data_IF_694668589365
#
_entry.id   IF_694668589365
#
_cell.length_a   1.000
_cell.length_b   1.000
_cell.length_c   1.000
_cell.angle_alpha   90.00
_cell.angle_beta   90.00
_cell.angle_gamma   90.00
#
_symmetry.space_group_name_H-M   'P 1'
#
loop_
_entity.id
_entity.type
_entity.pdbx_description
1 polymer ?
#
# COMPACT_ATOMS: atom_id res chain seq x y z
N UNK A 1 52.29 10.90 35.32
CA UNK A 1 51.29 10.87 34.93
C UNK A 1 51.01 9.38 34.84
N UNK A 2 50.60 8.94 35.76
CA UNK A 2 50.28 7.35 35.21
C UNK A 2 48.94 7.33 34.38
N UNK A 3 48.99 6.88 33.74
CA UNK A 3 47.67 6.75 32.51
C UNK A 3 46.84 5.61 33.30
N UNK A 4 45.87 5.92 34.15
CA UNK A 4 44.90 5.25 34.74
C UNK A 4 43.83 4.46 32.95
N UNK A 5 44.09 3.27 32.22
CA UNK A 5 43.86 3.24 31.49
C UNK A 5 43.04 1.71 32.44
N UNK A 6 41.66 2.38 32.56
CA UNK A 6 40.60 1.60 33.24
C UNK A 6 40.17 0.16 32.45
N UNK A 7 41.34 -1.02 32.99
CA UNK A 7 40.84 -1.78 32.20
C UNK A 7 39.65 -1.96 32.65
N UNK A 8 38.44 -2.43 31.81
CA UNK A 8 37.31 -2.73 31.87
C UNK A 8 37.48 -4.74 32.02
N UNK A 9 36.94 -4.61 33.54
CA UNK A 9 36.62 -6.31 33.85
C UNK A 9 35.82 -6.89 32.92
N UNK A 10 36.35 -8.44 33.22
CA UNK A 10 35.00 -9.41 32.22
C UNK A 10 33.85 -9.51 33.34
N UNK A 11 33.69 -9.16 34.41
CA UNK A 11 32.29 -9.14 34.57
C UNK A 11 31.59 -7.73 33.94
N UNK A 12 32.46 -6.63 33.59
CA UNK A 12 31.83 -5.38 33.66
C UNK A 12 30.99 -6.28 31.81
N UNK A 13 32.02 -6.56 31.22
CA UNK A 13 32.09 -7.12 29.60
C UNK A 13 30.89 -8.35 29.55
N UNK A 14 30.69 -8.96 30.38
CA UNK A 14 29.62 -9.96 30.36
C UNK A 14 28.28 -9.30 31.08
N UNK A 15 28.36 -8.24 31.90
CA UNK A 15 27.06 -7.65 32.14
C UNK A 15 26.10 -6.74 30.71
N UNK A 16 27.32 -6.02 30.38
CA UNK A 16 27.07 -5.19 28.86
C UNK A 16 26.14 -5.95 28.27
N UNK A 17 27.24 -7.45 27.59
CA UNK A 17 26.49 -8.39 26.47
C UNK A 17 25.22 -8.84 27.02
N UNK A 18 24.99 -9.12 28.03
CA UNK A 18 23.70 -9.45 28.79
C UNK A 18 22.61 -8.59 28.94
N UNK A 19 22.86 -7.26 29.22
CA UNK A 19 22.04 -6.36 28.65
C UNK A 19 21.74 -6.05 27.38
N UNK A 20 22.75 -5.88 26.72
CA UNK A 20 22.29 -6.15 25.22
C UNK A 20 21.70 -6.96 24.32
N UNK A 21 21.82 -8.36 25.07
CA UNK A 21 21.02 -9.69 24.86
C UNK A 21 19.53 -9.29 24.95
N UNK A 22 19.46 -9.07 26.31
CA UNK A 22 18.06 -8.83 27.12
C UNK A 22 17.42 -7.45 26.36
N UNK A 23 17.85 -6.70 26.06
CA UNK A 23 17.14 -5.52 25.61
C UNK A 23 17.06 -5.76 24.07
N UNK A 24 17.45 -6.82 23.08
CA UNK A 24 17.12 -6.93 21.76
C UNK A 24 16.14 -8.45 21.96
N UNK A 25 15.84 -9.29 22.47
CA UNK A 25 15.15 -10.07 23.40
C UNK A 25 13.66 -9.41 23.58
N UNK A 26 13.89 -8.70 24.07
CA UNK A 26 12.54 -7.62 24.74
C UNK A 26 12.13 -7.10 23.18
N UNK A 27 13.01 -6.52 22.93
CA UNK A 27 12.63 -6.26 21.51
C UNK A 27 11.85 -7.14 20.10
N UNK A 28 12.31 -8.34 20.56
CA UNK A 28 12.09 -9.06 19.35
C UNK A 28 10.52 -9.84 19.99
N UNK A 29 10.13 -9.63 21.21
CA UNK A 29 8.96 -10.47 22.20
C UNK A 29 8.10 -9.05 21.96
N UNK A 30 8.74 -7.53 21.70
CA UNK A 30 7.71 -6.58 21.63
C UNK A 30 7.40 -6.64 20.20
N UNK A 31 8.21 -6.72 18.86
CA UNK A 31 7.87 -6.81 17.42
C UNK A 31 6.37 -8.33 17.72
N UNK A 32 6.93 -9.26 18.08
CA UNK A 32 6.25 -10.55 17.95
C UNK A 32 4.63 -10.30 18.53
N UNK A 33 4.61 -9.83 19.28
CA UNK A 33 3.19 -9.06 19.83
C UNK A 33 2.80 -8.11 18.97
N UNK A 34 3.13 -6.98 18.76
CA UNK A 34 2.88 -5.58 18.54
C UNK A 34 2.42 -5.86 17.09
N UNK A 35 3.07 -6.38 16.49
CA UNK A 35 2.68 -6.97 14.66
C UNK A 35 0.95 -7.81 14.48
N UNK A 36 0.67 -8.63 15.30
CA UNK A 36 -0.34 -9.70 15.50
C UNK A 36 -1.44 -8.57 16.41
N UNK A 37 -1.03 -7.73 17.10
CA UNK A 37 -2.15 -7.30 18.11
C UNK A 37 -2.75 -5.91 17.41
N UNK A 38 -1.51 -5.60 16.90
CA UNK A 38 -2.35 -4.47 15.97
C UNK A 38 -3.38 -4.87 14.55
N UNK A 39 -2.89 -6.02 13.89
CA UNK A 39 -3.59 -6.80 12.76
C UNK A 39 -5.16 -7.38 13.62
N UNK A 40 -5.07 -7.77 14.39
CA UNK A 40 -6.13 -8.27 15.13
C UNK A 40 -7.32 -7.37 15.21
N UNK A 41 -6.98 -5.82 14.81
CA UNK A 41 -7.98 -4.93 14.39
C UNK A 41 -8.62 -4.48 13.38
N UNK A 42 -7.62 -5.17 12.13
CA UNK A 42 -7.68 -5.12 10.92
C UNK A 42 -9.00 -5.16 10.71
N UNK A 43 -9.69 -6.10 11.14
CA UNK A 43 -11.81 -6.22 10.85
C UNK A 43 -12.35 -5.39 10.95
N UNK A 44 -11.91 -4.26 11.75
CA UNK A 44 -13.06 -3.18 11.90
C UNK A 44 -12.40 -2.06 10.77
N UNK A 45 -11.36 -1.89 10.83
CA UNK A 45 -11.30 -0.95 9.48
C UNK A 45 -11.17 -1.51 8.08
N UNK A 46 -11.55 -2.88 7.90
CA UNK A 46 -11.81 -3.14 6.87
C UNK A 46 -13.14 -3.16 6.90
N UNK A 47 -14.07 -3.59 7.88
CA UNK A 47 -15.97 -3.16 7.55
C UNK A 47 -15.84 -1.39 7.74
N UNK A 48 -14.89 -0.34 8.23
CA UNK A 48 -15.05 0.55 8.02
C UNK A 48 -15.01 1.10 6.47
N UNK A 49 -14.01 0.35 5.79
CA UNK A 49 -13.15 0.21 4.58
C UNK A 49 -14.43 0.03 3.28
N UNK A 50 -15.19 -0.95 4.01
CA UNK A 50 -15.88 -1.51 3.03
C UNK A 50 -18.02 -0.53 2.90
N UNK A 51 -17.62 0.09 3.86
CA UNK A 51 -19.12 1.29 4.29
C UNK A 51 -18.46 2.38 3.37
N UNK A 52 -17.39 2.80 3.41
CA UNK A 52 -16.55 3.72 2.86
C UNK A 52 -17.01 3.53 0.60
N UNK A 53 -16.16 2.21 0.57
CA UNK A 53 -16.52 1.57 -0.80
C UNK A 53 -17.69 1.87 -1.19
N UNK A 54 -18.86 1.33 -0.59
CA UNK A 54 -20.33 0.83 -0.55
C UNK A 54 -20.85 2.64 -0.94
N UNK A 55 -20.48 3.63 -0.16
CA UNK A 55 -21.22 4.91 0.16
C UNK A 55 -20.83 5.43 -1.14
N UNK A 56 -19.53 5.49 -1.47
CA UNK A 56 -18.74 6.34 -2.92
C UNK A 56 -19.77 6.30 -4.18
N UNK A 57 -19.93 4.88 -4.30
CA UNK A 57 -20.76 4.47 -5.98
C UNK A 57 -22.01 3.13 -4.87
N UNK A 58 -23.38 3.70 -4.35
CA UNK A 58 -24.47 2.83 -3.92
C UNK A 58 -24.86 2.09 -5.17
N UNK A 59 -24.93 2.75 -6.48
CA UNK A 59 -25.37 2.28 -7.79
C UNK A 59 -24.49 0.99 -8.34
N UNK A 60 -23.67 0.58 -7.68
CA UNK A 60 -22.54 -0.43 -7.93
C UNK A 60 -22.67 -1.28 -8.07
N UNK A 61 -23.70 -1.89 -7.18
CA UNK A 61 -24.81 -3.33 -7.39
C UNK A 61 -25.59 -3.40 -8.51
N UNK A 62 -26.33 -2.28 -9.27
CA UNK A 62 -26.94 -1.95 -10.46
C UNK A 62 -26.43 -2.12 -11.65
N UNK A 63 -24.82 -2.08 -11.77
CA UNK A 63 -23.98 -1.89 -12.75
C UNK A 63 -23.03 -3.37 -12.64
N UNK A 64 -23.56 -4.46 -12.19
CA UNK A 64 -22.84 -5.55 -12.71
C UNK A 64 -22.52 -6.15 -13.75
N UNK A 65 -24.12 -5.64 -14.82
CA UNK A 65 -24.34 -6.01 -16.17
C UNK A 65 -23.54 -5.02 -17.03
N UNK A 66 -22.08 -5.26 -17.44
CA UNK A 66 -21.55 -4.42 -18.56
C UNK A 66 -21.81 -4.18 -19.72
N UNK A 67 -23.38 -5.21 -20.40
CA UNK A 67 -23.86 -4.72 -21.36
C UNK A 67 -25.06 -3.94 -21.64
N UNK A 68 -25.63 -4.34 -20.37
CA UNK A 68 -26.88 -3.17 -20.45
C UNK A 68 -26.50 -1.68 -20.48
N UNK A 69 -27.38 -1.50 -21.42
CA UNK A 69 -27.45 0.09 -21.53
C UNK A 69 -27.83 1.00 -20.59
N UNK A 70 -28.67 0.19 -19.74
CA UNK A 70 -29.26 1.23 -18.81
C UNK A 70 -28.18 2.03 -17.89
N UNK A 71 -26.95 1.35 -17.33
CA UNK A 71 -25.77 1.78 -16.54
C UNK A 71 -25.77 2.79 -16.83
N UNK A 72 -25.20 3.02 -18.18
CA UNK A 72 -24.69 4.27 -18.80
C UNK A 72 -25.84 5.51 -18.76
N UNK A 73 -27.17 4.91 -19.65
CA UNK A 73 -28.14 6.05 -19.34
C UNK A 73 -28.45 6.24 -18.12
N UNK A 74 -28.37 6.04 -16.96
CA UNK A 74 -28.63 6.31 -15.55
C UNK A 74 -27.37 7.22 -14.94
N UNK A 75 -25.87 6.54 -15.51
CA UNK A 75 -24.67 7.26 -14.92
C UNK A 75 -24.87 8.84 -16.15
N UNK A 76 -25.41 8.96 -17.46
CA UNK A 76 -24.90 10.01 -17.80
C UNK A 76 -26.48 11.02 -17.63
N UNK A 77 -27.56 10.61 -17.27
CA UNK A 77 -28.78 11.19 -16.60
C UNK A 77 -28.47 12.22 -15.46
N UNK A 78 -27.70 10.63 -14.43
CA UNK A 78 -27.67 11.30 -13.15
C UNK A 78 -26.20 12.58 -13.23
N UNK A 79 -25.32 12.35 -14.25
CA UNK A 79 -24.68 13.63 -14.84
C UNK A 79 -24.48 14.73 -15.00
N UNK A 80 -25.60 14.55 -16.27
CA UNK A 80 -26.11 16.12 -16.32
C UNK A 80 -26.84 16.72 -15.87
N UNK A 81 -27.47 15.88 -14.75
CA UNK A 81 -28.42 16.28 -13.83
C UNK A 81 -27.54 17.07 -12.49
N UNK A 82 -26.56 16.57 -12.46
CA UNK A 82 -25.41 17.08 -11.28
C UNK A 82 -25.68 16.23 -10.08
N UNK A 83 -26.33 15.31 -9.73
CA UNK A 83 -26.92 14.63 -9.04
C UNK A 83 -25.81 13.96 -8.42
N UNK A 84 -24.77 13.30 -9.43
CA UNK A 84 -23.62 12.41 -8.88
C UNK A 84 -23.21 13.27 -8.13
N UNK A 85 -22.46 14.44 -8.49
CA UNK A 85 -21.54 15.34 -8.72
C UNK A 85 -21.63 15.23 -6.91
N UNK A 86 -22.90 16.13 -6.66
CA UNK A 86 -23.76 16.87 -5.13
C UNK A 86 -23.41 15.51 -4.05
N UNK A 87 -23.68 14.21 -4.75
CA UNK A 87 -23.75 12.79 -4.61
C UNK A 87 -22.44 12.52 -3.61
N UNK A 88 -21.64 12.59 -4.57
CA UNK A 88 -20.02 12.62 -4.02
C UNK A 88 -19.77 13.39 -3.17
N UNK A 89 -20.05 14.74 -3.71
CA UNK A 89 -20.02 16.05 -2.22
C UNK A 89 -20.01 15.67 -1.04
N UNK A 90 -21.23 15.47 -0.85
CA UNK A 90 -21.94 15.03 0.24
C UNK A 90 -21.44 13.78 1.16
N UNK A 91 -21.43 12.68 0.24
CA UNK A 91 -21.04 11.49 1.23
C UNK A 91 -19.06 11.86 1.52
N UNK A 92 -18.44 12.86 0.52
CA UNK A 92 -17.04 13.28 0.93
C UNK A 92 -16.91 13.44 2.04
N UNK A 93 -18.12 14.73 2.21
CA UNK A 93 -18.24 15.51 3.67
C UNK A 93 -18.41 14.74 4.59
N UNK A 94 -19.96 13.61 4.83
CA UNK A 94 -20.34 12.70 5.80
C UNK A 94 -19.08 11.78 6.09
N UNK A 95 -18.24 11.25 5.21
CA UNK A 95 -17.29 10.00 5.17
C UNK A 95 -15.97 10.64 5.35
N UNK A 96 -15.37 12.28 5.46
CA UNK A 96 -14.28 12.31 6.27
C UNK A 96 -13.82 11.57 7.09
N UNK A 97 -14.79 11.79 8.11
CA UNK A 97 -14.03 11.22 9.94
C UNK A 97 -13.90 9.83 9.92
N UNK A 98 -14.31 8.74 9.02
CA UNK A 98 -14.30 7.78 8.78
C UNK A 98 -12.60 7.22 7.97
N UNK A 99 -12.72 8.52 6.86
CA UNK A 99 -11.30 8.63 6.20
C UNK A 99 -10.19 8.64 6.59
N UNK A 100 -10.39 9.52 8.07
CA UNK A 100 -9.26 10.30 8.74
C UNK A 100 -8.98 9.22 9.94
N UNK A 101 -10.29 8.33 10.21
CA UNK A 101 -9.64 6.98 10.81
C UNK A 101 -8.78 6.28 10.05
N UNK A 102 -9.56 5.92 9.19
CA UNK A 102 -8.67 4.90 8.39
C UNK A 102 -7.39 4.88 7.62
N UNK A 103 -7.67 6.21 7.91
CA UNK A 103 -5.86 6.94 7.26
C UNK A 103 -4.99 7.24 8.13
N UNK A 104 -5.27 6.99 9.68
CA UNK A 104 -5.01 7.38 10.65
C UNK A 104 -4.03 5.43 11.20
N UNK A 105 -4.79 4.91 10.75
CA UNK A 105 -4.73 3.27 11.27
C UNK A 105 -3.66 2.68 10.07
N UNK A 106 -4.13 2.50 9.11
CA UNK A 106 -3.58 2.03 7.60
C UNK A 106 -2.29 2.38 7.23
N UNK A 107 -2.55 4.25 7.61
CA UNK A 107 -1.40 4.83 6.53
C UNK A 107 -0.37 4.90 7.48
N UNK A 108 -0.43 5.24 9.22
CA UNK A 108 0.18 6.02 10.12
C UNK A 108 0.94 4.53 11.37
N UNK A 109 0.03 4.07 12.15
CA UNK A 109 -0.32 2.71 12.98
C UNK A 109 0.72 1.42 11.78
N UNK A 110 -0.22 1.01 11.10
CA UNK A 110 -0.05 -0.39 10.81
C UNK A 110 1.33 -0.28 9.89
N UNK A 111 1.43 0.94 9.16
CA UNK A 111 2.97 1.04 7.79
C UNK A 111 3.99 1.38 9.03
N UNK A 112 3.83 2.49 10.00
CA UNK A 112 4.67 2.76 10.99
C UNK A 112 5.33 1.43 11.80
N UNK A 113 4.36 0.70 12.60
CA UNK A 113 4.77 -0.41 13.15
C UNK A 113 5.15 -1.70 12.39
N UNK A 114 4.63 -2.17 11.12
CA UNK A 114 5.48 -2.78 9.97
C UNK A 114 6.93 -2.25 9.45
N UNK A 115 6.72 -1.16 9.34
CA UNK A 115 8.33 -0.30 8.78
C UNK A 115 9.34 -0.32 9.53
N UNK A 116 8.75 0.07 10.95
CA UNK A 116 10.20 0.61 11.78
C UNK A 116 10.08 -0.94 12.40
N UNK A 117 9.25 -1.66 12.47
CA UNK A 117 9.49 -3.55 13.43
C UNK A 117 10.88 -3.68 11.95
N UNK A 118 10.17 -4.00 10.56
CA UNK A 118 11.92 -4.57 9.89
C UNK A 118 12.86 -3.72 9.61
N UNK A 119 12.66 -2.43 9.91
CA UNK A 119 14.06 -1.75 9.95
C UNK A 119 14.94 -2.07 11.39
N UNK A 120 14.33 -2.05 12.44
CA UNK A 120 14.88 -2.61 13.52
C UNK A 120 15.03 -3.90 13.82
N UNK A 121 14.50 -4.42 12.96
CA UNK A 121 15.06 -6.34 12.81
C UNK A 121 16.32 -6.08 11.64
N UNK A 122 16.70 -5.17 10.99
CA UNK A 122 17.65 -5.20 10.10
C UNK A 122 18.93 -4.27 10.47
N UNK A 123 18.67 -3.80 11.62
CA UNK A 123 19.79 -3.35 12.55
C UNK A 123 20.46 -4.50 13.55
N UNK A 124 19.82 -5.55 13.83
CA UNK A 124 19.91 -6.59 14.59
C UNK A 124 20.45 -7.81 14.22
N UNK A 125 19.53 -8.37 12.97
CA UNK A 125 19.74 -9.40 12.37
C UNK A 125 19.46 -8.64 10.74
N UNK A 126 20.86 -8.38 10.37
CA UNK A 126 20.80 -7.99 9.33
C UNK A 126 21.01 -9.02 7.77
N UNK A 127 20.44 -9.65 7.23
CA UNK A 127 20.45 -10.77 6.11
C UNK A 127 20.64 -10.29 4.70
N UNK A 128 21.04 -8.90 4.48
CA UNK A 128 21.43 -8.19 3.29
C UNK A 128 22.67 -8.23 3.02
N UNK A 129 22.80 -8.37 1.89
CA UNK A 129 23.95 -7.43 1.36
C UNK A 129 25.23 -8.77 1.53
N UNK A 130 26.61 -7.94 1.79
CA UNK A 130 27.59 -8.66 2.42
C UNK A 130 27.74 -9.28 3.45
N UNK A 131 26.60 -9.41 4.43
CA UNK A 131 26.37 -10.07 5.81
C UNK A 131 25.33 -11.58 5.12
N UNK A 132 24.62 -11.38 4.14
CA UNK A 132 23.91 -12.64 3.73
C UNK A 132 24.26 -13.98 4.51
N UNK A 133 25.43 -14.12 3.71
CA UNK A 133 25.71 -15.55 3.54
C UNK A 133 27.30 -15.86 4.27
N UNK A 134 27.47 -14.79 5.66
CA UNK A 134 28.38 -14.75 6.29
C UNK A 134 28.07 -15.72 7.27
N UNK A 135 28.98 -16.42 8.01
CA UNK A 135 29.41 -16.96 9.52
C UNK A 135 29.91 -16.95 9.94
N UNK A 136 29.81 -17.38 11.49
CA UNK A 136 31.20 -17.13 12.46
C UNK A 136 31.93 -15.86 12.65
N UNK A 137 33.26 -16.22 13.06
CA UNK A 137 34.01 -14.99 13.44
C UNK A 137 34.14 -13.64 11.76
N UNK A 138 33.27 -14.65 10.66
CA UNK A 138 33.71 -13.00 9.83
C UNK A 138 32.38 -12.32 9.45
N UNK A 139 31.65 -13.04 10.33
CA UNK A 139 30.41 -12.18 10.34
C UNK A 139 30.16 -10.87 11.59
N UNK A 140 30.63 -12.25 12.85
CA UNK A 140 31.03 -10.59 14.07
C UNK A 140 31.58 -9.86 13.26
N UNK A 141 32.81 -9.70 12.73
CA UNK A 141 33.88 -8.95 12.46
C UNK A 141 32.95 -7.48 11.22
N UNK A 142 32.63 -8.16 10.37
CA UNK A 142 31.30 -7.38 9.44
C UNK A 142 30.13 -6.77 10.48
N UNK A 143 30.04 -7.47 11.11
CA UNK A 143 28.87 -6.95 12.18
C UNK A 143 28.87 -5.66 12.55
N UNK A 144 30.34 -5.80 13.78
CA UNK A 144 30.30 -4.99 14.25
C UNK A 144 31.34 -3.61 13.66
N UNK A 145 31.75 -3.69 12.53
CA UNK A 145 32.47 -2.70 11.63
C UNK A 145 31.55 -2.02 11.11
N UNK A 146 30.42 -2.24 10.50
CA UNK A 146 29.52 -2.27 9.71
C UNK A 146 28.00 -1.37 10.62
N UNK A 147 28.03 -1.85 12.23
CA UNK A 147 27.33 -1.38 13.02
C UNK A 147 27.35 0.36 13.02
N UNK A 148 28.05 0.93 13.02
CA UNK A 148 28.10 2.59 13.58
C UNK A 148 27.01 2.86 12.02
N UNK A 149 27.60 2.60 10.75
CA UNK A 149 26.93 2.66 9.23
C UNK A 149 25.40 2.55 9.11
N UNK A 150 25.23 0.95 9.62
CA UNK A 150 23.72 0.82 9.67
C UNK A 150 22.81 1.44 10.97
N UNK A 151 23.07 1.70 11.66
CA UNK A 151 22.93 2.81 12.91
C UNK A 151 22.35 4.09 12.31
N UNK A 152 23.53 5.10 11.38
CA UNK A 152 22.94 5.95 10.47
C UNK A 152 21.82 5.44 9.90
N UNK A 153 21.95 4.70 8.85
CA UNK A 153 20.89 4.16 8.04
C UNK A 153 19.46 3.95 8.94
N UNK A 154 19.22 2.88 10.18
CA UNK A 154 18.32 2.70 10.68
C UNK A 154 17.55 4.57 11.06
N UNK A 155 18.19 5.40 11.54
CA UNK A 155 18.01 6.37 11.98
C UNK A 155 17.30 7.27 10.69
N UNK A 156 17.85 7.13 9.53
CA UNK A 156 17.41 8.30 8.30
C UNK A 156 15.82 7.12 7.41
N UNK A 157 16.34 5.79 7.46
CA UNK A 157 15.00 5.13 7.14
C UNK A 157 14.30 5.58 8.13
N UNK A 158 14.16 5.76 9.25
CA UNK A 158 13.02 5.71 10.51
C UNK A 158 12.50 7.19 9.93
N UNK A 159 13.27 8.17 9.72
CA UNK A 159 12.56 9.22 9.80
C UNK A 159 11.83 9.49 8.34
N UNK A 160 12.64 9.08 7.30
CA UNK A 160 11.86 8.69 6.03
C UNK A 160 10.52 8.14 5.68
N UNK A 161 10.04 6.73 6.86
CA UNK A 161 9.11 6.31 7.03
C UNK A 161 8.22 6.95 7.80
N UNK A 162 8.73 7.69 9.06
CA UNK A 162 7.65 8.87 9.35
C UNK A 162 6.89 10.49 7.87
N UNK A 163 8.31 10.43 7.12
CA UNK A 163 7.91 11.35 6.44
C UNK A 163 6.68 10.76 5.31
N UNK A 164 6.85 10.08 4.84
CA UNK A 164 6.33 8.65 4.41
C UNK A 164 4.45 8.48 4.85
N UNK A 165 4.48 8.35 5.96
CA UNK A 165 3.62 8.19 6.72
C UNK A 165 3.07 10.01 6.88
N UNK A 166 3.27 10.78 6.91
CA UNK A 166 3.19 12.50 6.61
C UNK A 166 2.02 12.67 5.17
N UNK A 167 3.03 12.35 4.59
CA UNK A 167 2.80 12.51 3.08
C UNK A 167 1.56 12.06 2.34
N UNK A 168 1.64 10.86 2.70
CA UNK A 168 0.37 9.68 2.32
C UNK A 168 -0.72 9.82 3.07
N UNK A 169 -0.53 10.85 4.70
CA UNK A 169 -1.53 10.97 5.07
C UNK A 169 -2.80 12.27 4.44
N UNK A 170 -2.03 13.21 4.46
CA UNK A 170 -2.17 13.96 3.61
C UNK A 170 -3.48 13.89 2.10
N UNK A 171 -2.27 12.64 1.65
CA UNK A 171 -3.61 12.23 0.37
C UNK A 171 -4.78 11.73 0.36
N UNK A 172 -4.99 10.45 1.54
CA UNK A 172 -5.64 9.85 2.11
C UNK A 172 -7.13 10.12 2.63
N UNK A 173 -6.91 11.64 3.04
CA UNK A 173 -7.66 12.94 3.93
C UNK A 173 -8.30 13.54 2.65
N UNK A 174 -7.18 14.12 1.65
CA UNK A 174 -7.70 14.72 0.26
C UNK A 174 -8.61 14.16 -0.69
N UNK A 175 -8.13 12.57 -0.88
CA UNK A 175 -8.46 11.87 -1.78
C UNK A 175 -8.87 10.77 -1.49
N UNK A 176 -10.58 9.99 -1.93
CA UNK A 176 -10.91 8.83 -1.84
C UNK A 176 -9.81 8.01 -1.84
N UNK A 177 -9.47 7.49 -1.01
CA UNK A 177 -8.45 6.81 -1.03
C UNK A 177 -9.02 5.09 0.10
N UNK A 178 -8.77 3.65 -0.49
CA UNK A 178 -9.62 2.61 0.22
C UNK A 178 -8.18 1.51 0.30
N UNK A 179 -8.19 1.02 1.38
CA UNK A 179 -7.27 -0.42 1.65
C UNK A 179 -7.64 -1.48 0.23
N UNK A 180 -6.95 -1.43 -0.31
CA UNK A 180 -6.99 -2.62 -0.86
C UNK A 180 -6.39 -3.74 -0.72
N UNK A 181 -6.18 -4.76 -1.90
CA UNK A 181 -5.62 -6.24 -1.95
C UNK A 181 -4.99 -6.63 -3.27
N UNK A 182 -3.36 -6.63 -3.45
CA UNK A 182 -3.06 -7.09 -4.35
C UNK A 182 -2.16 -8.45 -4.49
N UNK A 183 -2.94 -9.49 -5.04
CA UNK A 183 -2.45 -11.26 -5.01
C UNK A 183 -1.12 -11.15 -5.81
N UNK A 184 -0.18 -11.88 -5.68
CA UNK A 184 0.57 -11.98 -6.26
C UNK A 184 2.07 -13.27 -5.97
N UNK A 185 2.74 -13.63 -6.40
CA UNK A 185 3.90 -14.54 -6.02
C UNK A 185 4.87 -13.81 -5.54
N UNK A 186 5.04 -14.16 -4.22
CA UNK A 186 5.93 -13.63 -2.97
C UNK A 186 7.33 -13.45 -2.78
N UNK A 187 7.81 -13.88 -3.96
CA UNK A 187 9.39 -14.05 -4.16
C UNK A 187 9.33 -13.00 -5.49
N UNK A 188 8.64 -13.35 -6.47
CA UNK A 188 8.85 -12.36 -7.52
C UNK A 188 8.39 -11.44 -7.73
N UNK A 189 7.27 -11.20 -7.08
CA UNK A 189 6.81 -9.56 -7.30
C UNK A 189 6.40 -9.13 -6.05
N UNK A 190 5.76 -10.06 -5.06
CA UNK A 190 5.65 -9.45 -3.98
C UNK A 190 6.84 -8.40 -3.65
N UNK A 191 8.09 -9.40 -2.95
CA UNK A 191 9.16 -8.38 -2.41
C UNK A 191 9.53 -7.63 -2.73
N UNK A 192 9.69 -7.40 -4.63
CA UNK A 192 10.34 -6.63 -5.03
C UNK A 192 9.68 -5.18 -5.33
N UNK A 193 7.59 -5.35 -5.76
CA UNK A 193 6.55 -4.38 -5.34
C UNK A 193 6.96 -3.53 -4.03
N UNK A 194 7.21 -4.06 -2.92
CA UNK A 194 7.37 -3.86 -1.77
C UNK A 194 9.22 -2.97 -1.38
N UNK A 195 9.75 -3.35 -1.76
CA UNK A 195 11.12 -3.18 -1.53
C UNK A 195 11.29 -2.08 -2.50
N UNK A 196 11.10 -1.82 -4.07
CA UNK A 196 11.16 -0.81 -4.58
C UNK A 196 10.36 0.05 -4.89
N UNK A 197 9.02 0.18 -4.10
CA UNK A 197 8.22 0.90 -4.29
C UNK A 197 7.52 1.27 -6.03
N UNK A 198 7.67 0.07 -6.62
CA UNK A 198 7.12 0.28 -8.31
C UNK A 198 6.47 -0.99 -8.44
N UNK A 199 5.33 -0.72 -9.25
CA UNK A 199 4.47 -2.03 -9.76
C UNK A 199 4.31 -1.89 -10.25
N UNK A 200 4.39 -3.35 -10.91
CA UNK A 200 4.62 -4.49 -12.18
C UNK A 200 2.78 -3.97 -13.24
N UNK A 201 3.16 -3.81 -14.24
CA UNK A 201 2.09 -3.32 -15.00
C UNK A 201 1.55 -4.59 -15.59
N UNK A 202 0.13 -5.01 -15.61
CA UNK A 202 -0.75 -6.33 -16.28
C UNK A 202 -1.31 -6.04 -17.22
N UNK A 203 -0.79 -6.86 -18.35
CA UNK A 203 -1.71 -6.42 -19.93
C UNK A 203 -3.40 -6.33 -19.28
N UNK A 204 -4.04 -7.08 -18.01
CA UNK A 204 -5.87 -6.20 -18.06
C UNK A 204 -6.18 -7.18 -19.22
N UNK A 205 -6.71 -7.94 -18.88
CA UNK A 205 -7.71 -8.53 -20.14
C UNK A 205 -9.27 -8.37 -19.86
N UNK A 206 -9.80 -7.91 -18.36
CA UNK A 206 -10.70 -7.25 -18.13
C UNK A 206 -11.15 -6.00 -17.52
N UNK A 207 -10.19 -5.28 -17.21
CA UNK A 207 -10.94 -3.85 -16.89
C UNK A 207 -9.44 -3.05 -17.35
N UNK A 208 -8.52 -3.57 -17.98
CA UNK A 208 -7.95 -2.66 -19.34
C UNK A 208 -6.50 -2.73 -18.63
N UNK A 209 -5.56 -2.29 -19.54
CA UNK A 209 -3.79 -2.18 -19.19
C UNK A 209 -3.67 -1.17 -17.67
N UNK A 210 -2.86 -1.99 -16.42
CA UNK A 210 -2.74 -1.35 -15.42
C UNK A 210 -2.39 -1.97 -14.14
N UNK A 211 -2.56 -1.52 -12.87
CA UNK A 211 -2.53 -2.65 -11.61
C UNK A 211 -3.54 -2.60 -11.00
N UNK A 212 -3.94 -4.27 -10.95
CA UNK A 212 -5.30 -4.57 -10.37
C UNK A 212 -5.14 -4.55 -8.72
N UNK A 213 -6.57 -4.49 -8.49
CA UNK A 213 -6.53 -4.43 -6.74
C UNK A 213 -8.04 -5.43 -6.71
N UNK A 214 -8.33 -6.09 -5.53
CA UNK A 214 -9.81 -6.25 -5.06
C UNK A 214 -9.96 -5.54 -3.71
N UNK A 215 -10.95 -5.47 -3.29
CA UNK A 215 -11.35 -5.55 -2.39
C UNK A 215 -11.59 -6.09 -0.95
N UNK A 216 -11.74 -7.33 -1.54
CA UNK A 216 -11.72 -8.74 -0.87
C UNK A 216 -10.75 -9.39 -0.67
N UNK A 217 -10.13 -10.10 0.31
CA UNK A 217 -9.01 -11.11 0.37
C UNK A 217 -9.23 -12.22 -0.37
N UNK A 218 -10.49 -12.89 -0.69
CA UNK A 218 -11.03 -13.90 -1.44
C UNK A 218 -10.90 -13.55 -2.98
N UNK A 219 -10.73 -12.13 -3.75
CA UNK A 219 -10.53 -11.77 -4.68
C UNK A 219 -9.04 -11.79 -4.76
N UNK A 220 -7.83 -11.10 -3.75
CA UNK A 220 -6.53 -11.42 -3.95
C UNK A 220 -6.00 -12.41 -3.63
N UNK A 221 -6.43 -13.63 -2.91
CA UNK A 221 -5.99 -14.64 -2.94
C UNK A 221 -6.19 -15.91 -4.42
N UNK A 222 -7.30 -15.24 -5.10
CA UNK A 222 -7.83 -16.36 -6.27
C UNK A 222 -6.03 -15.59 -6.93
N UNK A 223 -5.79 -14.55 -7.66
CA UNK A 223 -4.59 -13.72 -8.06
C UNK A 223 -3.30 -14.74 -7.47
N UNK A 224 -2.93 -14.96 -6.31
CA UNK A 224 -2.13 -15.27 -5.16
C UNK A 224 -1.64 -16.41 -5.76
N UNK A 225 -0.69 -17.24 -6.10
CA UNK A 225 -0.36 -18.82 -6.57
C UNK A 225 -0.91 -19.54 -5.13
N UNK A 226 -0.97 -20.89 -5.21
CA UNK A 226 -1.09 -22.22 -3.86
C UNK A 226 -0.16 -21.98 -3.33
N UNK A 227 -0.36 -22.48 -2.12
CA UNK A 227 1.36 -22.72 -1.48
C UNK A 227 2.11 -21.90 -0.77
N UNK A 228 3.88 -21.80 -0.38
CA UNK A 228 4.52 -21.22 0.24
C UNK A 228 4.89 -19.81 -0.55
N UNK A 229 4.66 -19.95 -1.84
CA UNK A 229 5.11 -18.65 -2.57
C UNK A 229 3.84 -17.72 -2.79
N UNK A 230 2.17 -18.13 -2.38
CA UNK A 230 1.25 -17.18 -1.64
C UNK A 230 1.82 -16.15 -1.00
N UNK A 231 1.35 -14.58 -1.81
CA UNK A 231 1.23 -13.12 -1.45
C UNK A 231 0.44 -12.43 -1.65
N UNK A 232 -0.27 -11.59 -0.62
CA UNK A 232 -1.25 -10.06 -0.41
C UNK A 232 -1.04 -9.29 -0.28
N UNK A 233 -0.33 -8.48 -0.93
CA UNK A 233 -0.32 -6.74 -0.44
C UNK A 233 -1.00 -6.03 -0.53
N UNK A 234 -1.52 -6.03 1.08
CA UNK A 234 -2.22 -4.47 1.62
C UNK A 234 -1.84 -3.40 1.17
N UNK A 235 -2.70 -2.46 0.52
CA UNK A 235 -2.00 -1.44 -0.47
C UNK A 235 -3.02 0.17 0.06
N UNK A 236 -2.72 1.24 -0.12
CA UNK A 236 -3.29 2.15 0.12
C UNK A 236 -3.80 3.03 -1.03
N UNK A 237 -5.00 2.78 -1.75
CA UNK A 237 -5.33 3.08 -3.03
C UNK A 237 -6.32 4.13 -3.67
N UNK A 238 -5.73 5.52 -3.98
CA UNK A 238 -6.25 6.35 -4.64
C UNK A 238 -6.53 6.06 -5.67
N UNK A 239 -8.06 6.19 -5.32
CA UNK A 239 -9.34 5.58 -6.49
C UNK A 239 -9.81 6.78 -7.17
N UNK A 240 -9.38 8.29 -6.81
CA UNK A 240 -10.05 9.61 -7.54
C UNK A 240 -10.12 9.35 -9.09
N UNK A 241 -11.59 9.64 -9.59
CA UNK A 241 -11.77 9.49 -11.25
C UNK A 241 -11.79 8.58 -11.32
N UNK A 242 -12.42 7.18 -10.56
CA UNK A 242 -12.75 5.86 -11.03
C UNK A 242 -13.81 5.91 -11.91
N UNK A 243 -13.98 5.30 -12.66
CA UNK A 243 -15.02 4.73 -13.90
C UNK A 243 -15.64 3.64 -13.70
N UNK A 244 -17.10 3.41 -13.47
CA UNK A 244 -16.80 1.80 -13.42
C UNK A 244 -17.64 0.92 -14.62
N UNK A 245 -17.11 0.26 -15.27
CA UNK A 245 -16.90 -0.24 -16.81
C UNK A 245 -18.86 -0.43 -17.32
N UNK A 246 -19.49 -0.73 -16.43
CA UNK A 246 -21.00 -0.59 -17.34
C UNK A 246 -21.02 0.60 -18.09
N UNK A 247 -20.69 2.13 -17.12
CA UNK A 247 -21.12 2.83 -17.78
C UNK A 247 -20.46 3.74 -18.92
N UNK A 248 -19.48 2.98 -19.28
CA UNK A 248 -18.57 2.77 -20.82
C UNK A 248 -18.94 3.07 -21.60
N UNK A 249 -18.56 3.63 -23.06
CA UNK A 249 -19.29 3.40 -24.05
C UNK A 249 -19.83 1.82 -24.44
N UNK A 250 -20.51 1.49 -25.85
CA UNK A 250 -20.79 0.26 -25.73
C UNK A 250 -19.73 -0.10 -26.75
N UNK A 251 -18.93 0.57 -27.06
CA UNK A 251 -17.46 -0.13 -27.99
C UNK A 251 -16.54 -0.15 -27.39
N UNK A 252 -16.39 0.42 -25.98
CA UNK A 252 -14.98 0.65 -24.63
C UNK A 252 -15.84 -0.79 -24.13
N UNK A 253 -17.09 -1.49 -23.51
CA UNK A 253 -17.55 -2.46 -22.93
C UNK A 253 -17.28 -3.60 -23.97
N UNK A 254 -17.15 -3.55 -24.57
CA UNK A 254 -17.11 -4.25 -25.41
C UNK A 254 -15.72 -5.72 -25.87
N UNK A 255 -15.02 -4.53 -25.38
CA UNK A 255 -13.40 -4.76 -25.54
C UNK A 255 -12.99 -5.30 -24.12
N UNK A 256 -13.87 -5.28 -23.04
CA UNK A 256 -13.44 -6.08 -21.84
C UNK A 256 -13.78 -7.20 -21.96
N UNK A 257 -12.77 -8.48 -21.51
CA UNK A 257 -12.66 -9.53 -21.61
C UNK A 257 -12.37 -10.16 -22.95
N UNK A 258 -11.56 -9.26 -23.62
CA UNK A 258 -10.91 -9.74 -25.06
C UNK A 258 -9.76 -9.71 -24.73
N UNK A 259 -8.94 -11.54 -24.52
CA UNK A 259 -7.33 -11.47 -24.10
C UNK A 259 -6.26 -10.51 -25.15
N UNK A 260 -6.89 -9.29 -25.43
CA UNK A 260 -5.03 -8.63 -25.76
C UNK A 260 -5.66 -7.29 -25.72
N UNK A 261 -7.31 -6.65 -25.72
CA UNK A 261 -7.68 -5.77 -25.69
C UNK A 261 -7.51 -4.81 -24.18
N UNK A 262 -7.18 -5.14 -23.40
CA UNK A 262 -7.05 -4.07 -22.33
C UNK A 262 -5.52 -3.01 -22.25
N UNK A 263 -5.21 -2.68 -23.95
CA UNK A 263 -4.47 -1.73 -24.19
C UNK A 263 -5.50 -1.14 -24.30
N UNK A 264 -6.03 -1.24 -25.49
CA UNK A 264 -6.84 -0.65 -26.67
C UNK A 264 -7.82 0.24 -25.66
N UNK A 265 -8.62 -0.57 -24.43
CA UNK A 265 -9.61 -0.13 -23.50
C UNK A 265 -8.72 0.84 -22.74
N UNK A 266 -7.68 0.95 -21.83
CA UNK A 266 -7.07 1.65 -21.04
C UNK A 266 -6.44 3.03 -21.95
N UNK A 267 -6.93 3.08 -23.09
CA UNK A 267 -6.10 4.03 -24.15
C UNK A 267 -7.95 4.93 -24.52
N UNK A 268 -8.54 4.08 -23.91
CA UNK A 268 -10.26 4.65 -24.69
C UNK A 268 -10.61 5.53 -23.73
N UNK A 269 -11.03 4.66 -22.15
CA UNK A 269 -10.98 5.50 -20.99
C UNK A 269 -10.45 6.67 -21.04
N UNK A 270 -9.61 7.25 -21.46
CA UNK A 270 -9.51 8.58 -21.85
C UNK A 270 -9.99 10.01 -21.32
N UNK A 271 -9.29 11.28 -20.85
CA UNK A 271 -9.24 11.95 -20.33
C UNK A 271 -9.28 12.01 -18.51
N UNK A 272 -10.20 12.56 -17.67
CA UNK A 272 -10.21 12.80 -16.20
C UNK A 272 -10.15 10.98 -15.44
N UNK A 273 -10.49 10.08 -15.71
CA UNK A 273 -10.58 9.17 -15.41
C UNK A 273 -9.05 8.32 -15.30
N UNK A 274 -8.79 8.21 -14.32
CA UNK A 274 -7.32 6.78 -14.23
C UNK A 274 -7.56 5.55 -13.41
N UNK A 275 -8.75 5.19 -13.58
CA UNK A 275 -9.04 4.00 -12.64
C UNK A 275 -10.54 3.54 -13.35
N UNK A 276 -10.40 2.50 -13.39
CA UNK A 276 -11.82 1.67 -13.52
C UNK A 276 -12.37 0.70 -12.54
N UNK A 277 -13.37 0.43 -12.23
CA UNK A 277 -14.13 -0.80 -11.36
C UNK A 277 -15.19 -1.47 -12.36
N UNK A 278 -14.71 -2.67 -12.00
CA UNK A 278 -15.04 -4.14 -13.39
C UNK A 278 -16.21 -4.72 -12.17
N UNK A 279 -17.36 -5.42 -12.41
CA UNK A 279 -17.66 -6.67 -11.95
C UNK A 279 -17.42 -7.84 -12.69
N UNK A 280 -16.86 -9.12 -11.80
CA UNK A 280 -16.30 -9.92 -12.59
C UNK A 280 -17.62 -11.34 -12.72
N UNK A 281 -18.14 -11.27 -13.53
CA UNK A 281 -19.18 -11.67 -13.45
C UNK A 281 -19.24 -13.60 -13.34
N UNK A 282 -18.07 -13.96 -13.76
CA UNK A 282 -17.44 -15.47 -13.71
C UNK A 282 -16.97 -15.95 -12.48
N UNK A 283 -16.57 -14.77 -11.94
CA UNK A 283 -16.01 -14.66 -9.99
C UNK A 283 -16.68 -14.27 -9.32
N UNK A 284 -17.73 -13.53 -9.35
CA UNK A 284 -19.12 -12.53 -8.43
C UNK A 284 -17.72 -11.84 -7.13
N UNK A 285 -17.31 -11.05 -8.02
CA UNK A 285 -16.65 -9.90 -7.19
C UNK A 285 -16.59 -8.37 -7.90
N UNK A 286 -15.99 -7.83 -7.21
CA UNK A 286 -15.47 -6.07 -7.85
C UNK A 286 -13.93 -6.25 -7.82
N UNK A 287 -13.32 -5.71 -8.90
CA UNK A 287 -11.88 -5.60 -9.47
C UNK A 287 -11.81 -4.18 -9.72
N UNK A 288 -10.66 -3.58 -9.35
CA UNK A 288 -10.15 -2.10 -9.34
C UNK A 288 -8.85 -2.35 -10.54
N UNK A 289 -8.81 -1.49 -11.07
CA UNK A 289 -7.62 -1.00 -12.01
C UNK A 289 -7.39 0.29 -12.21
N UNK A 290 -6.14 0.61 -11.79
CA UNK A 290 -5.42 1.80 -11.87
C UNK A 290 -4.85 2.02 -13.61
N UNK A 291 -5.19 2.38 -14.08
CA UNK A 291 -4.88 2.19 -15.89
C UNK A 291 -3.65 3.22 -15.87
N UNK A 292 -2.79 2.11 -16.59
CA UNK A 292 -1.84 2.79 -17.43
C UNK A 292 -1.13 2.14 -18.64
N UNK A 293 -1.93 2.93 -19.84
CA UNK A 293 -1.73 2.60 -21.00
C UNK A 293 -0.35 2.95 -21.36
N UNK A 294 0.07 2.35 -22.42
CA UNK A 294 1.55 2.24 -22.88
C UNK A 294 2.53 1.89 -21.45
N UNK A 295 2.25 1.27 -20.78
CA UNK A 295 3.18 0.75 -19.98
C UNK A 295 3.37 -0.54 -19.72
N UNK A 296 2.65 -1.59 -20.09
CA UNK A 296 2.10 -2.76 -19.99
C UNK A 296 3.74 -3.55 -19.29
N UNK A 297 4.03 -4.40 -19.18
CA UNK A 297 5.23 -5.32 -18.36
C UNK A 297 6.37 -4.68 -17.90
N UNK A 298 6.30 -3.13 -17.85
CA UNK A 298 6.72 -2.39 -17.22
C UNK A 298 6.75 -2.18 -15.84
N UNK A 299 8.05 -2.20 -14.78
CA UNK A 299 7.80 -1.59 -13.23
C UNK A 299 7.30 -0.38 -13.05
N UNK A 300 6.59 0.40 -12.39
CA UNK A 300 6.04 1.47 -12.67
C UNK A 300 5.81 2.67 -10.94
N UNK A 301 6.45 3.75 -10.59
CA UNK A 301 5.89 4.24 -9.19
C UNK A 301 4.29 4.87 -9.63
N UNK A 302 3.56 5.19 -9.08
CA UNK A 302 2.79 5.91 -8.90
C UNK A 302 2.02 6.56 -7.26
N UNK A 303 1.88 7.88 -7.26
CA UNK A 303 1.89 8.53 -6.02
C UNK A 303 0.27 8.21 -5.20
N UNK A 304 -0.54 7.37 -6.29
CA UNK A 304 -1.76 6.74 -6.06
C UNK A 304 -1.73 5.64 -5.05
N UNK A 305 -0.63 4.69 -4.83
CA UNK A 305 -0.16 3.59 -4.27
C UNK A 305 0.69 3.92 -3.01
N UNK A 306 0.30 2.95 -1.99
CA UNK A 306 1.30 3.02 -1.16
C UNK A 306 0.86 1.60 -0.60
N UNK A 307 1.76 0.01 -0.23
CA UNK A 307 2.04 -0.71 0.32
C UNK A 307 2.24 -0.46 1.31
N UNK A 308 1.14 -1.40 2.25
CA UNK A 308 1.29 -0.93 4.06
C UNK A 308 1.67 -1.84 4.59
N UNK A 309 1.31 -3.02 4.34
CA UNK A 309 1.60 -4.55 4.58
C UNK A 309 1.78 -5.37 3.84
N UNK A 310 2.76 -6.18 3.61
CA UNK A 310 2.70 -8.03 3.34
C UNK A 310 2.26 -8.59 4.03
N UNK A 311 1.48 -9.93 3.10
CA UNK A 311 0.88 -11.03 3.87
C UNK A 311 1.47 -12.55 3.50
N UNK A 312 2.10 -13.30 3.92
CA UNK A 312 2.49 -14.27 3.39
C UNK A 312 1.45 -15.36 4.42
N UNK A 313 0.61 -16.47 3.85
CA UNK A 313 -0.20 -17.19 4.57
C UNK A 313 -0.81 -17.37 5.63
N UNK A 314 -1.54 -15.94 5.46
CA UNK A 314 -2.42 -14.76 6.27
C UNK A 314 -1.77 -14.59 7.73
N UNK A 315 -0.28 -14.10 7.51
CA UNK A 315 0.20 -13.75 8.33
C UNK A 315 1.20 -12.13 8.18
N UNK A 316 1.56 -11.10 8.47
CA UNK A 316 2.32 -10.18 8.43
C UNK A 316 3.48 -10.55 7.88
N UNK A 317 4.61 -10.58 7.43
CA UNK A 317 5.56 -10.99 6.81
C UNK A 317 6.70 -9.67 6.71
N UNK A 318 7.96 -9.93 6.97
CA UNK A 318 9.04 -9.57 7.34
C UNK A 318 9.33 -9.02 5.82
N UNK A 319 9.63 -7.69 5.58
CA UNK A 319 10.24 -7.52 4.07
C UNK A 319 11.79 -6.89 4.44
N UNK A 320 12.62 -8.42 4.10
CA UNK A 320 14.14 -7.90 3.95
C UNK A 320 14.85 -6.44 3.54
N UNK A 321 15.52 -5.76 4.23
CA UNK A 321 15.87 -4.53 3.47
C UNK A 321 15.19 -3.35 3.57
N UNK A 322 13.45 -3.80 4.04
CA UNK A 322 12.59 -2.77 4.42
C UNK A 322 11.51 -2.59 3.18
N UNK A 323 10.60 -1.77 3.01
CA UNK A 323 9.99 -0.94 2.13
C UNK A 323 10.87 0.16 1.69
N UNK A 324 10.31 0.41 0.45
CA UNK A 324 10.70 1.43 -0.49
C UNK A 324 9.95 3.06 0.15
N UNK A 325 10.38 3.78 0.01
CA UNK A 325 10.45 5.29 0.54
C UNK A 325 9.23 5.66 -0.49
N UNK A 326 7.95 5.69 -0.05
CA UNK A 326 7.12 6.53 -0.86
C UNK A 326 7.69 7.94 -1.14
N UNK A 327 8.58 9.01 -0.81
CA UNK A 327 8.97 9.86 -0.56
C UNK A 327 10.46 10.49 -1.69
N UNK A 328 10.39 8.76 -2.09
CA UNK A 328 11.99 8.66 -3.30
C UNK A 328 11.85 9.04 -4.58
N UNK A 329 10.07 9.39 -4.73
CA UNK A 329 9.86 10.11 -5.83
C UNK A 329 9.04 11.39 -6.26
N UNK A 330 9.68 12.37 -6.55
CA UNK A 330 9.58 13.71 -6.72
C UNK A 330 7.73 13.87 -6.96
N UNK A 331 7.34 13.11 -8.22
CA UNK A 331 5.71 13.32 -8.34
C UNK A 331 4.89 12.98 -6.41
N UNK A 332 5.56 11.53 -5.78
CA UNK A 332 5.01 11.59 -4.49
C UNK A 332 4.94 12.67 -3.49
N UNK A 333 5.87 13.36 -3.31
CA UNK A 333 6.50 14.59 -2.41
C UNK A 333 5.06 15.65 -2.92
N UNK A 334 5.18 16.22 -4.38
CA UNK A 334 4.53 17.30 -4.74
C UNK A 334 3.41 17.12 -4.45
N UNK A 335 2.47 15.60 -4.49
CA UNK A 335 1.30 15.73 -4.60
C UNK A 335 1.29 15.45 -2.84
N UNK A 336 1.91 14.88 -2.45
CA UNK A 336 1.64 14.69 -0.68
C UNK A 336 1.62 16.49 -0.38
N UNK A 337 2.72 16.95 -0.32
CA UNK A 337 2.48 18.41 -0.06
C UNK A 337 1.34 19.29 -1.14
N UNK A 338 0.78 18.89 -1.78
CA UNK A 338 -0.39 19.65 -2.59
C UNK A 338 -1.77 19.00 -1.58
N UNK A 339 -1.28 17.91 -1.41
CA UNK A 339 -2.70 17.71 -0.19
C UNK A 339 -2.60 18.10 1.33
N UNK A 340 -1.58 18.48 1.39
CA UNK A 340 -1.96 19.31 2.98
C UNK A 340 -1.80 20.54 2.47
N UNK A 341 -1.05 21.41 1.50
CA UNK A 341 -1.67 22.64 1.10
C UNK A 341 -3.01 22.79 1.43
N UNK A 342 -3.82 21.70 0.52
CA UNK A 342 -5.07 21.84 0.31
C UNK A 342 -6.10 21.91 1.61
N UNK A 343 -5.34 20.91 2.65
CA UNK A 343 -5.53 20.80 3.96
C UNK A 343 -5.94 22.29 4.47
N UNK A 344 -4.78 22.62 4.85
CA UNK A 344 -4.52 23.80 5.60
C UNK A 344 -5.29 24.75 4.86
N UNK A 345 -5.35 25.22 3.56
CA UNK A 345 -6.43 26.42 3.16
C UNK A 345 -7.63 25.94 3.22
N UNK A 346 -8.68 24.94 3.71
CA UNK A 346 -9.60 24.66 3.71
C UNK A 346 -9.83 25.15 5.43
N UNK A 347 -8.64 24.71 6.34
CA UNK A 347 -8.51 24.85 7.59
C UNK A 347 -8.87 26.69 7.96
N UNK A 348 -7.89 27.38 6.53
CA UNK A 348 -7.78 28.85 7.22
C UNK A 348 -9.14 29.76 6.62
N UNK A 349 -10.04 28.86 5.66
CA UNK A 349 -11.30 29.02 5.51
C UNK A 349 -12.44 29.18 6.62
N UNK A 350 -12.47 28.71 7.73
CA UNK A 350 -12.98 28.07 8.77
C UNK A 350 -12.40 28.48 10.04
N UNK A 351 -11.52 29.53 10.01
CA UNK A 351 -10.59 30.24 11.16
C UNK A 351 -10.68 31.80 10.89
#
# INVERSE_FOLDING_TARGET
MQSTLNTIDLGTIILILAMVYFVFLAYRLTVSITRPLIFMFEGVFFFLNQILWFFTNPLRMFWKNRQSGTSRGVFLLTTMTGISVVWWFLIYIISTPIRIVLALYYDVVLFLVVSITDNVEELFDPKIGSLKYKTGLKYFFLYVLTTPWRFIKFLAKSFFYLLDSFLFLGISIVFPTLTMLHGTKFREAGTKITQSGTWLVGQGNYAGTGIYFGINEKTAKHYAPKGSDNSVIVSRVTLSFTKTIATLEKDERDLVGLGSSGEDLAKRVKGFYSSVEHWREDLGWWEYCLLKPGKMGSFINSWRLRPVALINDGKIVRTYGGFAHYCSHISNVLMGLASWGMIIWILTLFT
#
